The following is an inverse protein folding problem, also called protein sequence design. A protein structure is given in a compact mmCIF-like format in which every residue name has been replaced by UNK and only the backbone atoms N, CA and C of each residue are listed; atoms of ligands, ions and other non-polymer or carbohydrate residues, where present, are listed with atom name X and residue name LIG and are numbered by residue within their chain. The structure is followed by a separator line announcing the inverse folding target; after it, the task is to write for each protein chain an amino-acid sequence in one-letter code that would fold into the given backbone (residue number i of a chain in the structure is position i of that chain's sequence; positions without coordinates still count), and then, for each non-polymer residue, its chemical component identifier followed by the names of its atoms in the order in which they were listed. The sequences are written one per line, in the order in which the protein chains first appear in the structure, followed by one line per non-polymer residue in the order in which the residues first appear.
data_IF_653803852571
#
_entry.id   IF_653803852571
#
_cell.length_a   1.000
_cell.length_b   1.000
_cell.length_c   1.000
_cell.angle_alpha   90.00
_cell.angle_beta   90.00
_cell.angle_gamma   90.00
#
_symmetry.space_group_name_H-M   'P 1'
#
loop_
_entity.id
_entity.type
_entity.pdbx_description
1 polymer ?
#
# COMPACT_ATOMS: atom_id res chain seq x y z
N UNK A 1 34.55 4.62 -12.89
CA UNK A 1 33.13 5.72 -11.95
C UNK A 1 33.26 7.15 -12.45
N UNK A 2 32.23 7.65 -12.46
CA UNK A 2 31.59 8.94 -13.48
C UNK A 2 32.81 9.92 -12.09
N UNK A 3 33.28 10.76 -13.31
CA UNK A 3 34.22 11.61 -12.05
C UNK A 3 33.60 12.99 -11.82
N UNK A 4 32.87 13.25 -13.02
CA UNK A 4 32.00 14.57 -12.74
C UNK A 4 30.66 14.21 -13.46
N UNK A 5 29.37 15.74 -12.97
CA UNK A 5 28.36 15.25 -13.05
C UNK A 5 27.95 16.77 -13.59
N UNK A 6 26.66 16.48 -14.43
CA UNK A 6 26.23 17.91 -15.06
C UNK A 6 24.85 18.01 -15.01
N UNK A 7 24.65 19.08 -13.89
CA UNK A 7 22.93 19.09 -14.29
C UNK A 7 22.11 19.52 -15.33
N UNK A 8 21.02 18.61 -15.83
CA UNK A 8 19.87 19.00 -16.92
C UNK A 8 18.96 19.32 -15.71
N UNK A 9 18.13 20.67 -15.99
CA UNK A 9 16.86 20.99 -15.31
C UNK A 9 15.70 20.77 -16.03
N UNK A 10 14.78 19.83 -15.73
CA UNK A 10 13.71 19.73 -15.92
C UNK A 10 12.82 20.69 -16.44
N UNK A 11 11.45 20.63 -16.94
CA UNK A 11 10.72 21.82 -17.10
C UNK A 11 10.11 22.31 -16.33
N UNK A 12 9.42 23.02 -15.09
CA UNK A 12 9.17 23.49 -14.09
C UNK A 12 7.61 23.75 -13.93
N UNK A 13 7.33 22.58 -14.51
CA UNK A 13 5.85 22.51 -15.09
C UNK A 13 4.85 22.20 -13.19
N UNK A 14 3.86 22.83 -12.80
CA UNK A 14 3.48 22.88 -11.49
C UNK A 14 2.82 21.16 -11.71
N UNK A 15 3.35 19.89 -10.76
CA UNK A 15 2.47 18.82 -10.61
C UNK A 15 1.46 18.64 -10.01
N UNK A 16 0.04 18.37 -10.75
CA UNK A 16 -1.38 18.89 -10.25
C UNK A 16 -2.16 17.37 -10.56
N UNK A 17 -3.19 17.13 -10.40
CA UNK A 17 -4.36 16.52 -10.70
C UNK A 17 -4.14 16.26 -11.99
N UNK A 18 -4.18 17.17 -12.89
CA UNK A 18 -4.61 17.61 -14.08
C UNK A 18 -3.48 16.95 -14.76
N UNK A 19 -2.14 17.54 -14.27
CA UNK A 19 -0.55 16.23 -14.55
C UNK A 19 -0.03 15.85 -13.79
N UNK A 20 -0.44 15.08 -13.51
CA UNK A 20 0.20 14.06 -12.57
C UNK A 20 1.75 13.28 -12.55
N UNK A 21 2.68 13.79 -13.34
CA UNK A 21 3.98 13.29 -13.32
C UNK A 21 4.54 14.10 -14.30
N UNK A 22 5.75 13.99 -13.93
CA UNK A 22 6.88 15.24 -14.33
C UNK A 22 8.25 14.90 -14.30
N UNK A 23 9.17 15.13 -15.04
CA UNK A 23 10.46 14.80 -14.67
C UNK A 23 10.94 16.10 -13.45
N UNK A 24 11.80 16.24 -12.68
CA UNK A 24 12.28 17.74 -12.51
C UNK A 24 13.60 17.97 -12.77
N UNK A 25 14.47 16.61 -12.33
CA UNK A 25 15.72 17.06 -12.39
C UNK A 25 15.95 15.51 -13.13
N UNK A 26 17.46 15.86 -14.00
CA UNK A 26 17.86 15.17 -13.96
C UNK A 26 19.45 15.37 -13.86
N UNK A 27 20.48 14.46 -13.51
CA UNK A 27 22.04 14.62 -13.70
C UNK A 27 22.93 13.73 -14.17
N UNK A 28 23.43 13.67 -15.18
CA UNK A 28 24.17 13.11 -16.25
C UNK A 28 25.73 12.74 -15.76
N UNK A 29 26.42 11.79 -15.88
CA UNK A 29 28.00 11.74 -15.88
C UNK A 29 28.01 12.52 -17.10
N UNK A 30 29.38 13.26 -16.81
CA UNK A 30 30.16 14.19 -18.06
C UNK A 30 31.16 13.68 -18.18
N UNK A 31 31.73 13.05 -17.31
CA UNK A 31 33.04 12.07 -17.57
C UNK A 31 32.43 10.04 -17.43
N UNK A 32 33.46 9.59 -17.72
CA UNK A 32 33.58 8.42 -17.41
C UNK A 32 32.65 7.32 -18.07
N UNK A 33 31.80 6.33 -17.24
CA UNK A 33 30.66 5.59 -17.68
C UNK A 33 29.14 6.11 -17.44
N UNK A 34 28.91 6.15 -18.88
CA UNK A 34 27.15 6.65 -19.10
C UNK A 34 26.67 6.43 -17.61
N UNK A 35 26.34 7.16 -16.61
CA UNK A 35 25.02 7.37 -15.36
C UNK A 35 24.18 8.15 -15.83
N UNK A 36 23.03 8.04 -15.00
CA UNK A 36 22.07 9.42 -14.93
C UNK A 36 21.08 9.07 -13.60
N UNK A 37 20.98 10.67 -12.95
CA UNK A 37 20.03 10.48 -11.98
C UNK A 37 19.09 11.21 -11.95
N UNK A 38 17.79 10.63 -12.02
CA UNK A 38 16.35 11.66 -12.34
C UNK A 38 15.48 11.48 -11.53
N UNK A 39 14.93 12.83 -10.84
CA UNK A 39 14.08 12.44 -10.07
C UNK A 39 12.83 13.04 -10.58
N UNK A 40 11.81 12.17 -10.75
CA UNK A 40 10.67 12.36 -11.51
C UNK A 40 9.58 12.73 -10.04
N UNK A 41 7.93 13.69 -10.35
CA UNK A 41 7.55 13.60 -9.31
C UNK A 41 5.87 13.58 -9.94
N UNK A 42 5.42 12.64 -9.09
CA UNK A 42 4.06 12.25 -9.49
C UNK A 42 3.32 12.41 -8.05
N UNK A 43 2.03 12.97 -8.82
CA UNK A 43 0.65 13.08 -7.66
C UNK A 43 -0.06 11.91 -7.62
N UNK A 44 -0.16 11.12 -6.41
CA UNK A 44 -1.36 10.65 -5.73
C UNK A 44 -2.63 11.23 -5.16
N UNK A 45 -3.94 11.09 -5.66
CA UNK A 45 -4.88 11.64 -4.66
C UNK A 45 -5.27 10.91 -4.06
N UNK A 46 -4.94 9.53 -3.97
CA UNK A 46 -5.94 8.45 -3.00
C UNK A 46 -4.50 8.09 -2.26
N UNK A 47 -4.65 7.56 -0.68
CA UNK A 47 -3.96 7.07 -0.14
C UNK A 47 -3.30 5.27 -0.40
N UNK A 48 -2.15 5.69 -0.72
CA UNK A 48 -1.59 4.54 -1.53
C UNK A 48 -0.23 4.25 -0.99
N UNK A 49 0.71 3.29 -1.03
CA UNK A 49 1.90 2.52 -0.60
C UNK A 49 2.88 2.91 -1.44
N UNK A 50 3.80 3.97 -1.27
CA UNK A 50 5.18 3.75 -2.47
C UNK A 50 5.56 2.93 -2.66
N UNK A 51 5.59 1.87 -2.17
CA UNK A 51 6.24 0.44 -2.88
C UNK A 51 5.05 0.02 -3.79
N UNK A 52 3.82 -0.47 -3.56
CA UNK A 52 2.49 -0.77 -4.46
C UNK A 52 2.61 0.01 -5.95
N UNK A 53 2.77 1.65 -5.36
CA UNK A 53 2.80 2.55 -6.69
C UNK A 53 4.08 2.03 -7.37
N UNK A 54 5.48 2.01 -7.20
CA UNK A 54 6.46 1.80 -7.76
C UNK A 54 6.13 0.34 -8.78
N UNK A 55 5.64 -0.84 -8.01
CA UNK A 55 5.17 -1.91 -8.36
C UNK A 55 4.91 -1.69 -9.75
N UNK A 56 3.38 -1.43 -9.52
CA UNK A 56 2.06 -0.92 -10.51
C UNK A 56 3.22 -0.14 -11.58
N UNK A 57 3.95 0.82 -11.07
CA UNK A 57 4.53 1.69 -12.41
C UNK A 57 5.80 1.10 -13.43
N UNK A 58 6.55 -0.02 -12.67
CA UNK A 58 7.34 -0.47 -12.69
C UNK A 58 6.45 -1.51 -14.14
N UNK A 59 6.05 -2.12 -14.01
CA UNK A 59 5.15 -3.25 -14.48
C UNK A 59 4.52 -2.59 -15.43
N UNK A 60 3.98 -1.81 -15.64
CA UNK A 60 3.59 -1.20 -17.03
C UNK A 60 4.56 -0.61 -17.96
N UNK A 61 5.80 -0.17 -17.23
CA UNK A 61 7.15 -0.11 -18.27
C UNK A 61 8.11 -1.24 -18.47
N UNK A 62 7.27 -2.43 -18.01
CA UNK A 62 7.86 -3.44 -18.49
C UNK A 62 9.62 -3.88 -18.23
N UNK A 63 9.56 -2.91 -16.89
CA UNK A 63 10.77 -3.42 -15.77
C UNK A 63 11.00 -4.58 -15.36
N UNK A 64 12.07 -5.33 -15.45
CA UNK A 64 12.25 -6.44 -14.56
C UNK A 64 12.99 -6.48 -13.19
N UNK A 65 12.23 -6.78 -11.85
CA UNK A 65 12.82 -6.42 -10.89
C UNK A 65 13.84 -7.94 -10.64
N UNK A 66 15.48 -7.02 -10.37
CA UNK A 66 16.62 -7.98 -9.74
C UNK A 66 16.18 -8.21 -8.67
N UNK A 67 16.51 -6.88 -7.71
CA UNK A 67 16.34 -7.02 -6.03
C UNK A 67 15.96 -5.85 -5.93
N UNK A 68 14.82 -6.12 -4.37
CA UNK A 68 14.41 -5.20 -3.55
C UNK A 68 14.13 -5.67 -2.03
N UNK A 69 14.03 -4.68 -1.72
CA UNK A 69 13.85 -4.29 -0.31
C UNK A 69 12.80 -3.35 0.02
N UNK A 70 11.41 -3.55 0.90
CA UNK A 70 10.20 -2.29 1.52
C UNK A 70 10.71 -2.30 2.93
N UNK A 71 11.03 -1.22 2.82
CA UNK A 71 11.26 -0.44 4.29
C UNK A 71 10.02 0.25 5.05
N UNK A 72 9.30 -0.58 6.11
CA UNK A 72 8.29 -0.14 6.49
C UNK A 72 8.23 1.51 6.91
N UNK A 73 7.08 2.37 6.77
CA UNK A 73 6.94 3.76 6.87
C UNK A 73 5.50 3.86 7.38
N UNK A 74 5.29 4.83 8.36
CA UNK A 74 3.64 5.50 8.79
C UNK A 74 3.20 5.66 7.38
N UNK A 75 3.79 6.59 6.54
CA UNK A 75 3.06 6.63 5.06
C UNK A 75 2.87 5.23 4.07
N UNK A 76 3.20 4.03 4.52
CA UNK A 76 3.33 3.26 3.66
C UNK A 76 4.93 2.62 3.54
N UNK A 77 5.09 1.69 3.06
CA UNK A 77 7.03 0.61 2.73
C UNK A 77 7.17 1.96 1.70
N UNK A 78 8.56 2.08 1.74
CA UNK A 78 9.71 2.76 0.96
C UNK A 78 10.18 1.80 0.15
N UNK A 79 10.28 1.83 -1.31
CA UNK A 79 10.71 0.80 -2.14
C UNK A 79 12.17 0.92 -2.20
N UNK A 80 12.99 0.23 -2.40
CA UNK A 80 14.12 0.35 -2.65
C UNK A 80 14.73 -1.10 -4.14
N UNK A 81 14.71 -0.75 -5.15
CA UNK A 81 14.29 -1.64 -6.04
C UNK A 81 15.33 -1.27 -6.90
N UNK A 82 16.13 -2.51 -7.35
CA UNK A 82 17.17 -2.71 -8.69
C UNK A 82 16.11 -3.05 -9.65
N UNK A 83 16.16 -3.02 -11.41
CA UNK A 83 15.42 -3.32 -11.83
C UNK A 83 16.33 -3.58 -13.33
N UNK A 84 15.86 -4.46 -13.96
CA UNK A 84 16.84 -3.99 -15.59
C UNK A 84 15.75 -4.04 -16.42
N UNK A 85 15.50 -3.39 -17.71
CA UNK A 85 14.82 -2.78 -18.30
C UNK A 85 14.99 -2.19 -19.51
N UNK A 86 14.33 -2.43 -21.01
CA UNK A 86 14.78 -1.67 -22.45
C UNK A 86 14.84 -2.74 -23.48
N UNK A 87 15.14 -2.68 -24.36
CA UNK A 87 15.10 -3.92 -25.75
C UNK A 87 16.51 -4.45 -25.37
N UNK A 88 16.77 -5.44 -26.26
CA UNK A 88 17.89 -5.67 -26.31
C UNK A 88 19.36 -5.22 -26.55
N UNK A 89 20.47 -5.12 -26.32
CA UNK A 89 20.98 -3.97 -27.16
C UNK A 89 21.21 -2.82 -26.51
N UNK A 90 20.48 -2.53 -25.66
CA UNK A 90 20.38 -1.46 -25.06
C UNK A 90 19.50 -1.41 -23.74
N UNK A 91 19.50 -2.25 -23.25
CA UNK A 91 19.17 -2.66 -21.49
C UNK A 91 20.03 -1.75 -20.74
N UNK A 92 19.53 -1.44 -19.50
CA UNK A 92 19.64 -0.60 -18.75
C UNK A 92 19.26 -1.38 -17.17
N UNK A 93 20.07 -0.77 -16.74
CA UNK A 93 20.22 -1.60 -14.94
C UNK A 93 19.86 -0.09 -14.22
N UNK A 94 18.81 -0.20 -13.81
CA UNK A 94 17.66 1.29 -12.71
C UNK A 94 17.90 1.00 -11.17
N UNK A 95 18.28 1.62 -10.22
CA UNK A 95 17.66 1.79 -8.90
C UNK A 95 16.82 2.87 -8.57
N UNK A 96 15.73 2.10 -7.57
CA UNK A 96 14.78 3.75 -7.76
C UNK A 96 14.36 3.31 -6.09
N UNK A 97 13.59 4.67 -6.20
CA UNK A 97 13.41 4.85 -4.81
C UNK A 97 12.11 6.17 -4.69
N UNK A 98 11.41 5.67 -4.18
CA UNK A 98 9.87 6.46 -3.89
C UNK A 98 9.40 7.18 -2.80
N UNK A 99 10.03 8.68 -2.18
CA UNK A 99 9.67 9.24 -1.35
C UNK A 99 7.89 9.71 -1.51
N UNK A 100 7.24 9.57 -0.24
CA UNK A 100 6.21 10.33 -0.08
C UNK A 100 5.88 11.78 0.66
N UNK A 101 4.99 12.61 0.08
CA UNK A 101 5.14 13.84 0.28
C UNK A 101 3.64 14.28 0.24
N UNK A 102 3.18 14.85 1.78
CA UNK A 102 1.80 15.24 1.61
C UNK A 102 1.78 16.66 0.30
N UNK A 103 0.60 16.87 0.04
CA UNK A 103 0.37 18.10 -0.94
C UNK A 103 -0.97 18.66 -0.18
N UNK A 104 -0.99 20.33 0.10
CA UNK A 104 -1.54 21.10 0.73
C UNK A 104 -3.01 21.13 -0.12
N UNK A 105 -2.77 20.96 -1.09
CA UNK A 105 -4.24 20.66 -2.13
C UNK A 105 -4.89 19.50 -2.35
N UNK A 106 -5.08 18.29 -1.07
CA UNK A 106 -4.95 17.26 -0.68
C UNK A 106 -4.15 16.11 -1.97
N UNK A 107 -4.18 14.88 -1.64
CA UNK A 107 -3.14 14.29 -2.00
C UNK A 107 -1.82 14.24 -1.69
N UNK A 108 -0.62 13.43 -2.77
CA UNK A 108 0.38 12.99 -1.93
C UNK A 108 1.65 13.81 -3.36
N UNK A 109 2.47 13.66 -3.27
CA UNK A 109 3.23 13.92 -4.19
C UNK A 109 4.47 12.96 -3.71
N UNK A 110 4.41 11.76 -4.57
CA UNK A 110 5.90 11.16 -4.95
C UNK A 110 6.69 11.68 -5.37
N UNK A 111 8.12 12.10 -4.57
CA UNK A 111 9.49 11.88 -5.30
C UNK A 111 10.33 10.66 -5.66
N UNK A 112 10.34 10.11 -6.88
CA UNK A 112 10.47 9.26 -7.68
C UNK A 112 12.03 9.35 -7.98
N UNK A 113 13.04 8.92 -7.20
CA UNK A 113 14.84 8.89 -7.30
C UNK A 113 15.00 7.66 -8.74
N UNK A 114 15.39 7.58 -9.48
CA UNK A 114 16.13 6.81 -10.55
C UNK A 114 17.60 6.77 -10.93
N UNK A 115 18.05 5.81 -10.38
CA UNK A 115 19.75 5.83 -10.79
C UNK A 115 19.81 5.05 -12.25
N UNK A 116 20.21 5.41 -12.93
CA UNK A 116 20.20 4.69 -14.38
C UNK A 116 21.49 4.56 -15.28
N UNK A 117 21.82 2.85 -15.61
CA UNK A 117 23.00 3.41 -16.47
C UNK A 117 23.23 1.71 -17.58
N UNK A 118 23.71 1.77 -18.41
CA UNK A 118 23.25 0.64 -19.29
C UNK A 118 23.99 -0.22 -19.11
N UNK A 119 23.43 -1.63 -18.89
CA UNK A 119 23.76 -3.25 -18.78
C UNK A 119 25.33 -2.95 -18.01
N UNK A 120 25.59 -2.79 -19.28
CA UNK A 120 27.27 -3.32 -19.61
C UNK A 120 28.66 -2.54 -18.73
N UNK A 121 27.94 -1.28 -18.38
CA UNK A 121 28.34 -0.13 -17.25
C UNK A 121 28.64 -0.70 -15.72
N UNK A 122 27.13 -1.20 -15.13
CA UNK A 122 26.79 -1.48 -14.40
C UNK A 122 27.96 -2.79 -13.41
N UNK A 123 28.94 -2.09 -12.82
CA UNK A 123 29.95 -2.61 -11.92
C UNK A 123 29.53 -2.17 -10.46
N UNK A 124 30.29 -2.84 -9.45
CA UNK A 124 30.20 -3.11 -8.18
C UNK A 124 30.32 -1.79 -7.53
N UNK A 125 31.18 -0.96 -8.41
CA UNK A 125 31.44 0.73 -7.90
C UNK A 125 30.30 1.15 -8.09
N UNK A 126 29.65 0.95 -9.74
CA UNK A 126 28.39 2.05 -10.20
C UNK A 126 27.08 1.38 -9.09
N UNK A 127 27.53 0.09 -8.76
CA UNK A 127 26.28 0.15 -7.46
C UNK A 127 26.30 0.73 -6.06
N UNK A 128 27.25 0.92 -5.78
CA UNK A 128 27.45 1.83 -4.96
C UNK A 128 27.22 3.44 -4.95
N UNK A 129 27.97 4.09 -6.08
CA UNK A 129 27.17 5.24 -6.60
C UNK A 129 25.66 5.20 -6.76
N UNK A 130 25.47 4.01 -7.12
CA UNK A 130 23.58 4.26 -7.19
C UNK A 130 23.03 4.29 -5.69
N UNK A 131 23.40 3.40 -4.76
CA UNK A 131 23.14 3.50 -3.80
C UNK A 131 23.34 4.42 -2.75
N UNK A 132 24.52 5.12 -3.25
CA UNK A 132 24.77 6.75 -2.48
C UNK A 132 23.93 7.67 -3.16
N UNK A 133 23.69 7.66 -4.36
CA UNK A 133 22.73 8.71 -4.93
C UNK A 133 21.11 8.80 -4.63
N UNK A 134 20.27 7.37 -4.27
CA UNK A 134 19.13 7.23 -4.05
C UNK A 134 18.91 7.36 -2.75
N UNK A 135 19.66 6.80 -1.65
CA UNK A 135 19.83 6.92 -0.60
C UNK A 135 19.90 8.46 0.23
N UNK A 136 20.78 9.25 -0.09
CA UNK A 136 21.12 10.55 0.16
C UNK A 136 19.75 11.85 -0.41
N UNK A 137 19.43 11.20 -0.93
CA UNK A 137 18.29 12.01 -1.68
C UNK A 137 17.03 12.23 -0.37
N UNK A 138 17.37 13.65 -0.28
CA UNK A 138 16.28 14.66 0.85
C UNK A 138 15.69 15.67 0.58
N UNK A 139 14.36 15.69 1.29
CA UNK A 139 13.52 16.82 0.84
C UNK A 139 14.21 17.80 1.76
N UNK A 140 14.03 19.20 1.27
CA UNK A 140 14.50 20.30 1.97
C UNK A 140 13.71 20.48 2.88
N UNK A 141 12.33 20.41 2.74
CA UNK A 141 11.06 21.04 3.30
C UNK A 141 10.11 20.30 3.08
N UNK A 142 10.01 18.88 3.60
CA UNK A 142 9.41 17.92 3.95
C UNK A 142 8.17 18.22 4.65
N UNK A 143 6.74 17.86 4.72
CA UNK A 143 5.66 18.05 5.29
C UNK A 143 5.52 17.05 6.26
N UNK A 144 5.13 17.53 7.13
CA UNK A 144 5.53 16.68 8.90
C UNK A 144 3.93 15.58 8.77
N UNK A 145 3.41 15.30 7.70
CA UNK A 145 2.17 14.39 7.51
C UNK A 145 2.29 13.75 6.63
N UNK A 146 2.83 11.89 7.11
CA UNK A 146 3.20 11.15 6.08
C UNK A 146 2.20 10.39 5.24
N UNK A 147 0.98 10.67 5.42
CA UNK A 147 -0.37 10.04 4.11
C UNK A 147 -0.68 11.06 3.29
N UNK A 148 -1.34 10.49 1.96
CA UNK A 148 -2.15 11.00 0.74
C UNK A 148 -3.39 11.80 1.12
N UNK A 149 -3.77 11.64 3.24
CA UNK A 149 -4.91 12.25 2.87
C UNK A 149 -5.29 11.96 4.38
N UNK A 150 -6.05 12.96 5.09
CA UNK A 150 -6.47 13.13 6.15
C UNK A 150 -6.74 12.46 6.68
N UNK A 151 -6.72 11.71 8.19
CA UNK A 151 -7.18 10.62 8.25
C UNK A 151 -8.68 10.69 9.70
N UNK A 152 -9.81 10.15 9.58
CA UNK A 152 -10.34 10.06 10.37
C UNK A 152 -10.64 8.58 11.61
N UNK A 153 -11.09 9.50 13.04
CA UNK A 153 -10.77 8.26 13.82
C UNK A 153 -12.03 7.72 14.26
N UNK A 154 -11.70 6.50 14.48
CA UNK A 154 -12.78 5.69 15.29
C UNK A 154 -12.42 5.44 16.17
N UNK A 155 -13.37 5.73 17.39
CA UNK A 155 -13.50 5.16 18.97
C UNK A 155 -14.88 4.81 19.30
N UNK A 156 -14.34 3.48 20.06
CA UNK A 156 -15.62 2.76 20.50
C UNK A 156 -15.56 2.13 21.71
N UNK A 157 -16.22 2.21 22.94
CA UNK A 157 -15.94 1.61 23.77
C UNK A 157 -16.44 0.65 24.76
N UNK A 158 -17.57 -0.04 23.95
CA UNK A 158 -18.45 -1.52 23.85
C UNK A 158 -18.02 -2.02 23.16
N UNK A 159 -17.56 -3.14 23.34
CA UNK A 159 -17.89 -4.29 24.50
C UNK A 159 -15.90 -3.88 25.30
N UNK A 160 -15.40 -2.96 24.55
CA UNK A 160 -14.13 -2.67 24.78
C UNK A 160 -13.54 -1.07 24.54
N UNK A 161 -12.54 -0.91 24.87
CA UNK A 161 -12.05 0.55 24.26
C UNK A 161 -11.55 0.02 23.02
N UNK A 162 -11.59 0.41 21.97
CA UNK A 162 -11.06 0.05 20.84
C UNK A 162 -10.91 1.54 20.05
N UNK A 163 -9.75 1.72 19.37
CA UNK A 163 -9.69 3.29 18.34
C UNK A 163 -8.73 2.38 17.50
N UNK A 164 -9.16 3.00 16.17
CA UNK A 164 -8.07 3.14 14.69
C UNK A 164 -8.30 4.21 14.01
N UNK A 165 -7.68 4.37 13.17
CA UNK A 165 -8.07 5.57 11.92
C UNK A 165 -8.19 5.00 10.47
N UNK A 166 -8.88 5.75 9.83
CA UNK A 166 -8.93 4.93 8.38
C UNK A 166 -8.66 6.76 7.45
N UNK A 167 -8.81 6.36 6.24
CA UNK A 167 -8.43 7.57 5.21
C UNK A 167 -9.64 8.50 5.36
N UNK A 168 -9.97 9.63 5.05
CA UNK A 168 -10.62 10.71 5.22
C UNK A 168 -12.13 10.52 3.83
N UNK A 169 -11.49 9.89 2.95
CA UNK A 169 -12.29 9.35 1.88
C UNK A 169 -13.16 8.02 2.00
N UNK A 170 -12.69 7.59 2.91
CA UNK A 170 -13.54 5.78 3.47
C UNK A 170 -14.71 6.39 4.12
N UNK A 171 -15.83 6.17 3.73
CA UNK A 171 -17.31 5.92 4.18
C UNK A 171 -17.46 5.04 5.59
N UNK A 172 -17.89 5.51 6.54
CA UNK A 172 -18.19 4.38 7.89
C UNK A 172 -19.45 4.50 7.95
N UNK A 173 -19.90 2.92 8.13
CA UNK A 173 -21.58 2.37 8.71
C UNK A 173 -21.14 1.44 9.81
N UNK A 174 -22.03 1.67 10.89
CA UNK A 174 -21.98 1.15 11.81
C UNK A 174 -22.42 -0.15 11.66
N UNK A 175 -22.86 -0.87 12.02
CA UNK A 175 -23.97 -1.99 12.32
C UNK A 175 -24.85 -1.91 13.92
N UNK A 176 -25.86 -2.10 13.50
CA UNK A 176 -27.12 -1.82 14.55
C UNK A 176 -27.36 -3.13 15.39
N UNK A 177 -26.53 -4.06 15.11
CA UNK A 177 -26.45 -5.12 15.29
C UNK A 177 -25.18 -5.34 16.91
N UNK A 178 -24.93 -3.70 16.93
CA UNK A 178 -23.74 -3.81 17.96
C UNK A 178 -24.61 -3.87 19.46
N UNK A 179 -23.80 -4.19 20.54
CA UNK A 179 -24.43 -4.54 22.02
C UNK A 179 -22.84 -4.73 22.70
N UNK A 180 -23.47 -5.18 23.81
CA UNK A 180 -21.99 -4.98 24.99
C UNK A 180 -21.33 -6.27 24.65
N UNK A 181 -21.45 -7.14 23.35
CA UNK A 181 -20.54 -8.37 23.62
C UNK A 181 -20.06 -7.70 22.51
N UNK A 182 -20.85 -7.42 20.86
CA UNK A 182 -20.33 -7.72 19.54
C UNK A 182 -20.62 -6.00 19.24
N UNK A 183 -18.86 -5.74 18.80
CA UNK A 183 -19.19 -4.40 18.01
C UNK A 183 -18.69 -4.89 16.36
N UNK A 184 -19.56 -4.38 15.31
CA UNK A 184 -18.83 -4.41 14.00
C UNK A 184 -19.38 -3.01 13.32
N UNK A 185 -18.19 -2.79 12.53
CA UNK A 185 -18.52 -1.46 11.86
C UNK A 185 -17.38 -2.06 10.23
N UNK A 186 -18.40 -1.17 9.02
CA UNK A 186 -18.09 -1.37 7.95
C UNK A 186 -17.30 -0.23 7.19
N UNK A 187 -16.21 -0.44 6.91
CA UNK A 187 -15.56 0.90 6.44
C UNK A 187 -15.40 0.79 4.67
N UNK A 188 -16.13 1.69 3.43
CA UNK A 188 -16.02 1.46 2.37
C UNK A 188 -15.16 2.38 1.91
N UNK A 189 -15.01 2.03 0.66
CA UNK A 189 -14.09 3.13 -0.58
C UNK A 189 -14.83 2.89 -1.85
N UNK A 190 -15.58 4.33 -2.23
CA UNK A 190 -15.43 4.06 -3.86
C UNK A 190 -14.60 5.25 -4.42
N UNK A 191 -14.52 4.37 -5.67
CA UNK A 191 -13.48 5.25 -6.62
C UNK A 191 -14.67 5.02 -8.31
N UNK A 192 -14.49 6.27 -8.75
CA UNK A 192 -15.44 6.48 -9.88
C UNK A 192 -16.78 6.01 -9.80
N UNK A 193 -17.34 5.87 -8.94
CA UNK A 193 -18.90 5.46 -8.49
C UNK A 193 -18.77 4.03 -8.47
N UNK A 194 -18.11 2.96 -8.27
CA UNK A 194 -17.49 1.77 -8.04
C UNK A 194 -16.93 1.22 -6.90
N UNK A 195 -17.44 0.47 -5.82
CA UNK A 195 -16.80 0.03 -4.39
C UNK A 195 -15.74 -0.54 -4.92
N UNK A 196 -14.09 0.02 -4.49
CA UNK A 196 -13.07 -0.59 -4.82
C UNK A 196 -12.56 -1.14 -3.26
N UNK A 197 -13.26 -0.89 -2.28
CA UNK A 197 -12.35 -2.10 -0.83
C UNK A 197 -14.13 -1.61 0.01
N UNK A 198 -13.51 -2.70 1.15
CA UNK A 198 -14.87 -2.84 2.19
C UNK A 198 -13.93 -3.24 3.11
N UNK A 199 -13.68 -2.85 4.44
CA UNK A 199 -12.49 -3.24 5.52
C UNK A 199 -13.88 -3.58 6.45
N UNK A 200 -14.23 -4.65 6.77
CA UNK A 200 -15.31 -5.36 7.84
C UNK A 200 -14.58 -5.40 9.44
N UNK A 201 -14.53 -4.68 10.26
CA UNK A 201 -14.29 -4.94 11.59
C UNK A 201 -14.99 -5.32 12.46
N UNK A 202 -14.83 -6.02 13.41
CA UNK A 202 -15.39 -6.67 14.37
C UNK A 202 -14.55 -6.90 15.50
N UNK A 203 -15.24 -6.70 16.68
CA UNK A 203 -14.68 -6.97 18.25
C UNK A 203 -15.85 -7.80 18.93
N UNK A 204 -15.40 -8.79 19.50
CA UNK A 204 -16.04 -9.58 20.31
C UNK A 204 -15.94 -10.19 21.65
N UNK A 205 -16.30 -9.73 22.29
CA UNK A 205 -15.74 -10.15 24.04
C UNK A 205 -16.34 -11.90 24.40
N UNK A 206 -15.68 -12.25 25.24
CA UNK A 206 -15.62 -13.50 25.75
C UNK A 206 -15.56 -15.06 24.90
N UNK A 207 -15.29 -14.40 23.30
CA UNK A 207 -15.75 -15.74 22.65
C UNK A 207 -14.57 -16.59 22.85
N UNK A 208 -13.91 -17.97 22.35
CA UNK A 208 -13.65 -19.12 22.10
C UNK A 208 -12.96 -18.70 20.64
N UNK A 209 -11.47 -18.92 19.94
CA UNK A 209 -11.05 -19.13 19.04
C UNK A 209 -12.30 -19.99 17.97
N UNK A 210 -12.92 -20.98 18.69
CA UNK A 210 -13.83 -21.95 18.09
C UNK A 210 -14.39 -21.09 16.96
N UNK A 211 -15.29 -20.26 18.03
CA UNK A 211 -16.68 -19.64 17.45
C UNK A 211 -15.83 -18.34 16.76
N UNK A 212 -14.59 -18.01 17.54
CA UNK A 212 -14.07 -16.52 15.79
C UNK A 212 -14.10 -17.24 14.45
N UNK A 213 -13.54 -18.56 14.56
CA UNK A 213 -13.47 -19.09 13.11
C UNK A 213 -14.51 -19.48 12.57
N UNK A 214 -15.81 -19.75 13.92
CA UNK A 214 -17.08 -19.65 12.91
C UNK A 214 -18.25 -18.92 12.47
N UNK A 215 -17.60 -17.94 13.28
CA UNK A 215 -18.02 -16.18 12.76
C UNK A 215 -17.01 -16.15 11.58
N UNK A 216 -16.21 -16.03 10.93
CA UNK A 216 -15.12 -16.13 9.89
C UNK A 216 -15.78 -16.48 8.97
N UNK A 217 -16.22 -18.09 8.86
CA UNK A 217 -17.26 -18.70 7.93
C UNK A 217 -18.49 -18.32 7.63
N UNK A 218 -19.18 -17.91 8.86
CA UNK A 218 -20.45 -17.17 8.49
C UNK A 218 -19.99 -16.08 7.67
N UNK A 219 -19.49 -15.03 8.19
CA UNK A 219 -19.36 -14.11 6.89
C UNK A 219 -19.03 -14.44 5.64
N UNK A 220 -18.08 -15.16 5.79
CA UNK A 220 -17.59 -15.59 4.12
C UNK A 220 -18.72 -15.93 3.46
N UNK A 221 -19.70 -16.76 3.70
CA UNK A 221 -21.24 -17.28 3.49
C UNK A 221 -22.00 -15.33 3.49
N UNK A 222 -21.64 -14.82 4.21
CA UNK A 222 -22.44 -13.73 4.07
C UNK A 222 -22.54 -12.74 2.81
N UNK A 223 -20.76 -12.97 2.56
CA UNK A 223 -20.47 -12.29 0.75
C UNK A 223 -21.29 -12.64 0.07
N UNK A 224 -21.44 -14.05 -0.11
CA UNK A 224 -21.93 -14.65 -1.28
C UNK A 224 -23.55 -14.49 -1.38
N UNK A 225 -24.14 -14.42 -0.44
CA UNK A 225 -25.84 -13.68 -0.41
C UNK A 225 -25.70 -12.27 -0.55
N UNK A 226 -25.28 -11.33 0.23
CA UNK A 226 -25.54 -10.17 -0.12
C UNK A 226 -24.67 -9.59 -1.21
N UNK A 227 -23.56 -9.78 -1.82
CA UNK A 227 -22.71 -9.30 -2.81
C UNK A 227 -22.29 -10.39 -4.01
N UNK A 228 -22.96 -11.35 -4.00
CA UNK A 228 -22.69 -12.37 -5.15
C UNK A 228 -21.29 -12.93 -5.28
N UNK A 229 -20.25 -12.91 -3.66
CA UNK A 229 -18.72 -13.02 -3.86
C UNK A 229 -19.05 -14.10 -3.29
N UNK A 230 -18.32 -15.49 -3.77
CA UNK A 230 -18.00 -16.89 -3.09
C UNK A 230 -16.17 -16.88 -3.06
N UNK A 231 -15.76 -16.67 -1.70
CA UNK A 231 -14.73 -17.15 -1.60
C UNK A 231 -14.53 -18.26 -1.01
N UNK A 232 -12.98 -18.65 -1.49
CA UNK A 232 -12.51 -19.60 -0.70
C UNK A 232 -12.37 -19.83 0.81
N UNK A 233 -12.39 -20.97 1.65
CA UNK A 233 -12.45 -21.01 3.00
C UNK A 233 -11.12 -20.25 3.19
N UNK A 234 -10.76 -19.57 4.44
CA UNK A 234 -9.55 -18.87 4.92
C UNK A 234 -8.50 -20.06 5.60
N UNK A 235 -7.33 -20.12 5.23
CA UNK A 235 -6.77 -20.78 5.46
C UNK A 235 -5.23 -19.72 6.54
N UNK A 236 -5.87 -19.74 7.89
CA UNK A 236 -5.93 -18.92 9.13
C UNK A 236 -4.32 -19.41 9.62
N UNK A 237 -3.30 -18.58 8.92
CA UNK A 237 -1.88 -19.07 9.50
C UNK A 237 -1.37 -17.99 10.82
N UNK A 238 -0.42 -18.17 11.62
CA UNK A 238 -0.34 -17.89 12.52
C UNK A 238 0.89 -16.27 11.79
N UNK A 239 0.36 -15.35 12.26
CA UNK A 239 1.34 -13.59 11.85
C UNK A 239 1.84 -12.91 13.46
N UNK A 240 3.09 -12.07 12.57
CA UNK A 240 3.37 -10.84 13.72
C UNK A 240 2.81 -10.41 14.61
N UNK A 241 2.80 -10.76 15.56
CA UNK A 241 2.29 -9.64 16.82
C UNK A 241 2.30 -8.04 16.27
N UNK A 242 1.02 -7.41 16.90
CA UNK A 242 1.05 -5.80 16.86
C UNK A 242 0.00 -5.31 17.84
N UNK A 243 0.61 -3.89 18.14
CA UNK A 243 -0.22 -3.44 19.40
C UNK A 243 -0.32 -4.26 20.79
N UNK A 244 -1.53 -4.80 21.41
CA UNK A 244 -1.85 -5.15 22.20
C UNK A 244 -2.24 -6.92 21.70
N UNK A 245 -2.04 -7.23 20.45
CA UNK A 245 -2.86 -8.52 20.55
C UNK A 245 -1.29 -9.94 20.40
N UNK A 246 -1.87 -10.70 21.42
CA UNK A 246 -1.10 -11.87 21.72
C UNK A 246 -0.99 -13.01 20.61
N UNK A 247 -1.83 -13.01 20.10
CA UNK A 247 -2.59 -13.77 19.00
C UNK A 247 -2.64 -13.36 17.95
N UNK A 248 -2.19 -13.53 16.75
CA UNK A 248 -2.62 -12.86 15.92
C UNK A 248 -2.58 -14.21 14.55
N UNK A 249 -3.89 -13.90 13.16
CA UNK A 249 -3.16 -14.56 12.12
C UNK A 249 -4.12 -14.10 11.34
N UNK A 250 -3.46 -14.61 9.50
CA UNK A 250 -3.99 -13.88 8.87
C UNK A 250 -4.06 -15.07 7.18
N UNK A 251 -5.13 -14.61 6.88
CA UNK A 251 -5.34 -15.29 5.59
C UNK A 251 -5.29 -14.44 4.31
N UNK A 252 -5.58 -14.84 3.26
CA UNK A 252 -5.60 -14.61 1.68
C UNK A 252 -6.31 -15.33 1.06
N UNK A 253 -7.82 -14.90 0.72
CA UNK A 253 -8.39 -15.96 0.09
C UNK A 253 -9.58 -15.55 -1.52
N UNK A 254 -9.12 -16.27 -2.13
CA UNK A 254 -9.17 -15.53 -3.75
C UNK A 254 -10.88 -15.91 -3.57
N UNK A 255 -11.38 -15.01 -4.47
CA UNK A 255 -12.76 -15.26 -5.01
C UNK A 255 -13.02 -16.34 -6.03
N UNK A 256 -13.64 -17.04 -6.16
CA UNK A 256 -14.03 -18.53 -6.94
C UNK A 256 -15.08 -18.76 -7.75
N UNK A 257 -15.16 -19.12 -8.72
CA UNK A 257 -16.23 -18.75 -9.65
C UNK A 257 -16.36 -17.61 -10.54
N UNK A 258 -15.28 -16.93 -11.06
CA UNK A 258 -14.94 -15.58 -11.14
C UNK A 258 -15.47 -15.63 -13.06
N UNK A 259 -16.25 -15.09 -13.40
CA UNK A 259 -16.91 -14.86 -14.98
C UNK A 259 -15.50 -14.45 -15.72
N UNK A 260 -15.27 -14.68 -17.03
CA UNK A 260 -13.86 -14.62 -17.75
C UNK A 260 -13.92 -13.30 -17.75
N UNK A 261 -14.84 -11.91 -17.96
CA UNK A 261 -14.74 -10.69 -18.04
C UNK A 261 -15.38 -9.86 -16.82
N UNK A 262 -15.44 -10.18 -16.15
CA UNK A 262 -15.25 -10.01 -14.47
C UNK A 262 -13.75 -9.74 -13.69
N UNK A 263 -13.47 -8.25 -12.74
CA UNK A 263 -12.45 -8.03 -12.61
C UNK A 263 -12.22 -9.16 -11.43
N UNK A 264 -11.30 -10.07 -11.02
CA UNK A 264 -11.79 -10.87 -9.92
C UNK A 264 -11.42 -9.80 -8.23
N UNK A 265 -11.56 -10.68 -7.22
CA UNK A 265 -11.44 -10.17 -6.32
C UNK A 265 -10.43 -11.21 -5.14
N UNK A 266 -10.36 -10.75 -3.91
CA UNK A 266 -9.74 -11.73 -2.77
C UNK A 266 -10.11 -10.97 -1.50
N UNK A 267 -10.14 -11.81 -0.61
CA UNK A 267 -10.49 -11.67 0.90
C UNK A 267 -9.42 -11.42 2.00
N UNK A 268 -9.07 -10.64 2.15
CA UNK A 268 -7.81 -10.69 3.45
C UNK A 268 -8.47 -11.00 4.77
N UNK A 269 -7.98 -11.96 5.72
CA UNK A 269 -8.74 -11.77 6.89
C UNK A 269 -7.85 -11.91 7.96
N UNK A 270 -7.70 -11.37 9.03
CA UNK A 270 -6.84 -11.00 9.96
C UNK A 270 -7.80 -11.13 11.19
N UNK A 271 -7.39 -12.28 12.09
CA UNK A 271 -7.83 -12.56 13.53
C UNK A 271 -7.31 -12.31 14.54
N UNK A 272 -7.40 -11.50 15.56
CA UNK A 272 -6.40 -11.12 16.48
C UNK A 272 -6.99 -11.16 17.78
N UNK A 273 -6.25 -11.35 18.52
CA UNK A 273 -6.74 -11.81 20.56
C UNK A 273 -5.80 -10.68 21.24
N UNK A 274 -6.87 -10.25 22.16
CA UNK A 274 -5.95 -9.00 23.38
C UNK A 274 -6.64 -9.56 24.37
N UNK A 275 -6.39 -10.04 25.76
CA UNK A 275 -6.96 -10.61 26.36
C UNK A 275 -8.05 -11.68 26.09
N UNK A 276 -9.17 -11.10 26.60
CA UNK A 276 -10.40 -11.69 26.35
C UNK A 276 -11.42 -11.38 25.22
N UNK A 277 -10.68 -10.54 24.61
CA UNK A 277 -11.16 -9.88 23.24
C UNK A 277 -10.65 -10.41 22.18
N UNK A 278 -11.92 -10.63 21.22
CA UNK A 278 -11.01 -11.40 19.48
C UNK A 278 -11.56 -10.00 19.11
N UNK A 279 -10.68 -10.25 18.32
CA UNK A 279 -10.67 -8.91 16.44
C UNK A 279 -10.87 -9.86 15.40
N UNK A 280 -11.97 -9.67 14.78
CA UNK A 280 -11.99 -10.33 13.34
C UNK A 280 -11.97 -8.96 12.10
N UNK A 281 -10.99 -9.19 11.51
CA UNK A 281 -10.85 -7.78 10.34
C UNK A 281 -10.65 -8.32 8.79
N UNK A 282 -11.68 -7.91 8.02
CA UNK A 282 -11.46 -8.54 7.16
C UNK A 282 -11.39 -7.33 5.48
N UNK A 283 -10.63 -7.61 4.61
CA UNK A 283 -10.24 -6.65 3.91
C UNK A 283 -11.42 -7.98 2.17
N UNK A 284 -11.92 -7.00 1.68
CA UNK A 284 -13.02 -7.55 0.14
C UNK A 284 -12.17 -6.53 -0.79
N UNK A 285 -11.66 -6.54 -1.64
CA UNK A 285 -10.87 -6.00 -2.70
C UNK A 285 -10.38 -6.36 -3.89
N UNK A 286 -10.38 -5.50 -4.61
CA UNK A 286 -9.52 -6.17 -6.10
C UNK A 286 -8.41 -7.01 -6.32
N UNK A 287 -8.21 -7.66 -7.14
CA UNK A 287 -6.50 -8.49 -7.55
C UNK A 287 -6.10 -7.50 -7.63
N UNK A 288 -4.70 -7.62 -7.23
CA UNK A 288 -3.73 -6.65 -8.00
C UNK A 288 -3.37 -6.72 -9.61
N UNK A 289 -3.77 -7.75 -10.24
CA UNK A 289 -3.59 -8.53 -11.24
C UNK A 289 -4.77 -7.61 -12.04
N UNK A 290 -6.15 -7.52 -11.64
CA UNK A 290 -6.96 -6.91 -12.31
C UNK A 290 -6.89 -5.29 -12.35
N UNK A 291 -6.82 -5.11 -11.02
CA UNK A 291 -7.14 -3.54 -10.70
C UNK A 291 -6.21 -3.12 -10.10
N UNK A 292 -5.11 -2.98 -10.15
CA UNK A 292 -3.84 -2.72 -9.41
C UNK A 292 -4.58 -1.39 -8.59
N UNK A 293 -4.64 -0.68 -9.34
CA UNK A 293 -4.74 0.92 -8.42
C UNK A 293 -6.46 0.79 -7.37
N UNK A 294 -7.28 0.01 -7.73
CA UNK A 294 -7.93 -0.28 -6.79
C UNK A 294 -7.66 -1.23 -5.73
N UNK A 295 -7.05 -2.57 -6.09
CA UNK A 295 -6.06 -3.00 -4.74
C UNK A 295 -5.24 -2.16 -3.79
N UNK A 296 -4.27 -1.51 -4.41
CA UNK A 296 -3.35 -0.63 -3.27
C UNK A 296 -3.95 0.51 -2.87
N UNK A 297 -5.31 1.12 -3.06
CA UNK A 297 -5.62 1.97 -2.18
C UNK A 297 -6.71 0.97 -1.15
N UNK A 298 -7.52 0.26 -1.64
CA UNK A 298 -8.35 -0.79 -0.63
C UNK A 298 -7.43 -1.60 0.17
N UNK A 299 -6.11 -1.82 -0.53
CA UNK A 299 -4.81 -2.42 0.57
C UNK A 299 -4.34 -1.42 1.62
N UNK A 300 -4.23 -0.37 1.10
CA UNK A 300 -3.61 0.80 2.26
C UNK A 300 -4.16 0.62 2.89
N UNK A 301 -5.98 1.73 2.58
CA UNK A 301 -7.16 1.59 3.62
C UNK A 301 -6.64 0.53 5.10
N UNK A 302 -6.80 -0.77 4.46
CA UNK A 302 -6.50 -2.06 5.53
C UNK A 302 -5.66 -1.73 6.21
N UNK A 303 -4.32 -1.44 5.62
CA UNK A 303 -3.05 -1.14 6.52
C UNK A 303 -3.24 -0.39 7.35
N UNK A 304 -3.78 0.64 7.24
CA UNK A 304 -3.71 2.15 8.11
C UNK A 304 -4.80 1.71 9.19
N UNK A 305 -6.05 0.81 9.26
CA UNK A 305 -6.70 0.57 10.27
C UNK A 305 -5.63 -0.34 11.52
N UNK A 306 -5.45 -1.11 10.16
CA UNK A 306 -4.75 -2.41 11.45
C UNK A 306 -3.52 -1.84 12.05
N UNK A 307 -2.45 -1.02 11.55
CA UNK A 307 -1.11 -0.14 11.79
C UNK A 307 -1.78 0.46 13.49
N UNK A 308 -2.98 1.21 13.38
CA UNK A 308 -3.12 1.85 14.45
C UNK A 308 -4.46 1.17 14.84
N UNK A 309 -4.64 -0.40 15.09
CA UNK A 309 -5.89 -0.64 16.05
C UNK A 309 -5.42 -0.66 17.42
N UNK A 310 -6.23 -0.62 18.07
CA UNK A 310 -5.73 -0.42 19.77
C UNK A 310 -7.52 -1.08 20.17
N UNK A 311 -6.47 -2.28 21.67
CA UNK A 311 -8.03 -2.74 21.80
C UNK A 311 -7.52 -2.45 22.79
N UNK A 312 -8.24 -2.14 24.43
CA UNK A 312 -7.79 -2.13 25.43
C UNK A 312 -9.21 -2.62 26.35
N UNK A 313 -8.97 -3.65 27.33
CA UNK A 313 -10.01 -4.05 28.47
C UNK A 313 -10.70 -2.63 28.61
#
# INVERSE_FOLDING_TARGET
MPLSWGQVRGERQLITPKNPFGLRTEVKATTGPEANIKVYLAYISQEISPSDWLTMSLHSQKEHVVHERHIAQPGGAVPDVLTIGGPAGARRISRWLVLKNWAEIGGAHFFVVQASTPEANYTPDMANVFFMAVSNFKLMHPTEWDYAEQLRTLVQTVPAKLSTVFPLSWHQQNSPLSDEHFYQVKLTKDLVGRRIGLVNLMLTAGQSEVEMRQLEDENRLGYQQADHLTFAPAQLVPAPKFGSFDEVFTALSPQTNVAADTPAQERQVLLARAGTFWVLMENIRFTQQDEPVAWAVSKRGFEIVQDNLVVKP
#
